data_IF_523108518537
#
_entry.id   IF_523108518537
#
_cell.length_a   1.000
_cell.length_b   1.000
_cell.length_c   1.000
_cell.angle_alpha   90.00
_cell.angle_beta   90.00
_cell.angle_gamma   90.00
#
_symmetry.space_group_name_H-M   'P 1'
#
loop_
_entity.id
_entity.type
_entity.pdbx_description
1 polymer ?
#
# COMPACT_ATOMS: atom_id res chain seq x y z
N UNK A 1 18.95 -26.75 2.49
CA UNK A 1 18.21 -27.72 1.92
C UNK A 1 16.61 -27.67 1.83
N UNK A 2 15.81 -26.96 3.06
CA UNK A 2 14.66 -26.59 3.40
C UNK A 2 14.00 -24.96 2.90
N UNK A 3 15.24 -24.54 3.14
CA UNK A 3 14.92 -22.72 2.11
C UNK A 3 14.73 -22.70 0.93
N UNK A 4 15.66 -23.45 0.39
CA UNK A 4 16.02 -23.41 -1.12
C UNK A 4 14.67 -24.26 -1.51
N UNK A 5 14.40 -25.09 -1.40
CA UNK A 5 12.57 -26.02 -1.69
C UNK A 5 12.00 -25.34 -1.01
N UNK A 6 11.75 -24.33 -0.28
CA UNK A 6 10.43 -23.19 -0.46
C UNK A 6 10.99 -22.11 -0.99
N UNK A 7 11.51 -21.66 -1.57
CA UNK A 7 11.68 -20.30 -2.26
C UNK A 7 11.43 -21.24 -3.58
N UNK A 8 11.82 -22.48 -3.88
CA UNK A 8 11.43 -22.96 -5.53
C UNK A 8 9.47 -23.07 -5.19
N UNK A 9 9.19 -23.72 -4.74
CA UNK A 9 7.97 -23.75 -4.33
C UNK A 9 7.29 -22.49 -4.70
N UNK A 10 7.59 -21.57 -3.70
CA UNK A 10 6.84 -20.24 -3.81
C UNK A 10 7.32 -19.74 -5.00
N UNK A 11 8.35 -19.76 -5.60
CA UNK A 11 8.25 -19.54 -7.04
C UNK A 11 7.55 -19.58 -8.28
N UNK A 12 7.12 -21.08 -7.76
CA UNK A 12 6.41 -21.73 -8.64
C UNK A 12 4.73 -21.26 -8.77
N UNK A 13 4.29 -21.10 -6.94
CA UNK A 13 3.44 -20.32 -7.10
C UNK A 13 2.91 -19.10 -6.96
N UNK A 14 4.01 -18.49 -7.30
CA UNK A 14 3.96 -17.15 -7.30
C UNK A 14 3.74 -16.56 -9.29
N UNK A 15 4.59 -17.41 -9.44
CA UNK A 15 3.95 -17.68 -11.50
C UNK A 15 2.99 -18.29 -11.40
N UNK A 16 2.35 -18.90 -11.01
CA UNK A 16 0.74 -19.32 -10.91
C UNK A 16 -0.35 -18.16 -10.78
N UNK A 17 -0.07 -17.76 -9.70
CA UNK A 17 -0.73 -16.52 -9.49
C UNK A 17 -0.80 -15.35 -10.85
N UNK A 18 0.48 -14.61 -10.92
CA UNK A 18 0.95 -13.58 -11.83
C UNK A 18 -0.09 -14.04 -12.64
N UNK A 19 0.01 -15.70 -13.68
CA UNK A 19 -0.91 -15.53 -14.80
C UNK A 19 -2.07 -15.66 -14.25
N UNK A 20 -3.41 -16.25 -13.79
CA UNK A 20 -4.49 -15.72 -12.95
C UNK A 20 -4.63 -14.70 -13.45
N UNK A 21 -4.04 -13.73 -12.11
CA UNK A 21 -4.31 -12.45 -11.79
C UNK A 21 -4.47 -11.78 -13.38
N UNK A 22 -3.20 -12.10 -13.99
CA UNK A 22 -3.41 -11.90 -15.41
C UNK A 22 -4.09 -11.60 -16.66
N UNK A 23 -4.78 -12.93 -16.56
CA UNK A 23 -6.22 -13.45 -17.15
C UNK A 23 -7.08 -13.07 -16.69
N UNK A 24 -7.77 -12.95 -15.67
CA UNK A 24 -8.32 -12.42 -14.94
C UNK A 24 -8.72 -10.62 -15.20
N UNK A 25 -7.67 -10.01 -15.20
CA UNK A 25 -7.37 -8.48 -15.27
C UNK A 25 -7.97 -8.23 -16.79
N UNK A 26 -7.01 -9.25 -17.65
CA UNK A 26 -7.34 -9.32 -19.24
C UNK A 26 -9.19 -9.61 -19.45
N UNK A 27 -9.43 -10.28 -18.95
CA UNK A 27 -11.25 -10.46 -19.51
C UNK A 27 -11.74 -9.27 -18.52
N UNK A 28 -11.50 -8.38 -17.81
CA UNK A 28 -11.73 -7.63 -17.12
C UNK A 28 -11.99 -6.42 -18.07
N UNK A 29 -10.64 -5.88 -18.74
CA UNK A 29 -10.29 -5.03 -19.60
C UNK A 29 -11.11 -4.84 -21.28
N UNK A 30 -12.04 -6.11 -21.36
CA UNK A 30 -12.93 -6.37 -22.56
C UNK A 30 -14.37 -6.03 -21.94
N UNK A 31 -14.52 -5.88 -20.55
CA UNK A 31 -15.82 -5.43 -20.21
C UNK A 31 -16.15 -4.10 -20.45
N UNK A 32 -17.40 -3.93 -21.05
CA UNK A 32 -17.88 -2.47 -21.17
C UNK A 32 -18.14 -1.74 -20.01
N UNK A 33 -18.15 -2.03 -18.91
CA UNK A 33 -18.33 -1.50 -17.79
C UNK A 33 -17.18 -2.24 -16.73
N UNK A 34 -15.72 -1.90 -16.95
CA UNK A 34 -14.75 -2.49 -15.61
C UNK A 34 -14.59 -2.18 -14.42
N UNK A 35 -14.62 -2.87 -13.76
CA UNK A 35 -14.16 -3.03 -12.03
C UNK A 35 -13.00 -1.92 -11.53
N UNK A 36 -13.18 -0.81 -12.75
CA UNK A 36 -12.01 0.31 -12.01
C UNK A 36 -12.35 0.36 -11.13
N UNK A 37 -11.55 0.39 -10.15
CA UNK A 37 -12.24 1.27 -8.37
C UNK A 37 -10.78 1.05 -8.18
N UNK A 38 -9.56 2.08 -7.89
CA UNK A 38 -8.50 2.12 -7.57
C UNK A 38 -8.38 1.76 -6.06
N UNK A 39 -7.47 1.39 -5.11
CA UNK A 39 -7.55 1.70 -3.79
C UNK A 39 -6.46 1.46 -3.12
N UNK A 40 -6.04 2.04 -2.36
CA UNK A 40 -4.26 2.21 -1.39
C UNK A 40 -5.01 1.58 -0.56
N UNK A 41 -4.17 0.50 0.01
CA UNK A 41 -4.66 -0.36 1.43
C UNK A 41 -3.11 0.12 1.90
N UNK A 42 -3.14 -0.09 3.51
CA UNK A 42 -2.36 0.01 4.18
C UNK A 42 -2.13 -1.35 4.90
N UNK A 43 -1.21 -1.82 4.87
CA UNK A 43 -0.91 -3.53 4.66
C UNK A 43 -0.27 -3.51 6.19
N UNK A 44 -0.37 -4.14 7.53
CA UNK A 44 0.62 -3.70 8.36
C UNK A 44 1.66 -5.68 8.09
N UNK A 45 2.85 -5.41 8.03
CA UNK A 45 3.68 -6.07 7.76
C UNK A 45 4.16 -7.09 8.78
N UNK A 46 4.14 -8.62 9.07
CA UNK A 46 4.34 -9.51 9.51
C UNK A 46 5.44 -9.85 9.43
N UNK A 47 6.66 -9.86 8.50
CA UNK A 47 7.56 -10.11 8.15
C UNK A 47 8.53 -8.59 8.42
N UNK A 48 9.40 -8.66 9.10
CA UNK A 48 10.55 -7.56 9.35
C UNK A 48 11.94 -7.98 9.37
N UNK A 49 12.68 -9.12 8.52
CA UNK A 49 13.51 -9.10 7.71
C UNK A 49 13.70 -8.22 6.50
N UNK A 50 14.68 -7.80 6.12
CA UNK A 50 15.14 -7.03 5.18
C UNK A 50 14.86 -7.78 4.04
N UNK A 51 15.27 -9.08 3.74
CA UNK A 51 14.94 -10.06 2.69
C UNK A 51 13.84 -10.23 2.35
N UNK A 52 12.93 -10.87 3.30
CA UNK A 52 11.76 -11.27 3.31
C UNK A 52 10.90 -9.67 2.76
N UNK A 53 10.83 -8.75 3.43
CA UNK A 53 10.10 -7.36 2.66
C UNK A 53 10.77 -7.56 1.75
N UNK A 54 11.83 -7.13 1.05
CA UNK A 54 12.14 -7.60 -0.25
C UNK A 54 11.45 -8.28 -1.26
N UNK A 55 11.53 -9.08 -0.92
CA UNK A 55 10.49 -10.51 -1.40
C UNK A 55 9.29 -10.18 -2.15
N UNK A 56 8.71 -10.20 -0.40
CA UNK A 56 7.23 -9.23 -0.52
C UNK A 56 6.87 -8.41 -1.27
N UNK A 57 7.68 -6.88 -1.41
CA UNK A 57 6.70 -6.11 -2.00
C UNK A 57 7.19 -6.15 -3.13
N UNK A 58 8.49 -6.94 -3.94
CA UNK A 58 8.26 -6.82 -5.39
C UNK A 58 7.37 -8.22 -6.12
N UNK A 59 6.93 -9.27 -5.29
CA UNK A 59 6.07 -10.25 -5.39
C UNK A 59 4.62 -9.09 -5.54
N UNK A 60 4.41 -8.23 -4.75
CA UNK A 60 2.81 -7.90 -4.78
C UNK A 60 3.48 -6.55 -6.53
N UNK A 61 4.41 -6.00 -6.59
CA UNK A 61 4.64 -5.45 -8.08
C UNK A 61 4.57 -6.22 -8.99
N UNK A 62 4.97 -7.07 -8.69
CA UNK A 62 4.73 -8.64 -10.06
C UNK A 62 3.57 -9.18 -10.28
N UNK A 63 2.67 -9.12 -9.17
CA UNK A 63 0.91 -9.58 -9.36
C UNK A 63 0.59 -8.18 -10.25
N UNK A 64 -0.02 -8.67 -11.36
CA UNK A 64 -1.15 -7.72 -11.84
C UNK A 64 -2.38 -6.76 -11.55
N UNK A 65 -2.35 -6.13 -11.37
CA UNK A 65 -3.38 -4.91 -10.75
C UNK A 65 -2.73 -4.31 -9.75
N UNK A 66 -1.63 -4.78 -9.14
CA UNK A 66 -1.42 -4.29 -7.84
C UNK A 66 0.35 -3.63 -7.47
N UNK A 67 0.28 -2.92 -6.92
CA UNK A 67 1.43 -1.87 -7.04
C UNK A 67 1.97 -1.69 -5.63
N UNK A 68 3.25 -2.31 -5.23
CA UNK A 68 3.72 -1.69 -4.00
C UNK A 68 4.23 -0.13 -4.10
N UNK A 69 3.58 0.71 -3.00
CA UNK A 69 4.26 2.18 -3.27
C UNK A 69 5.42 2.28 -2.52
N UNK A 70 5.58 2.03 -1.09
CA UNK A 70 6.33 2.09 -0.21
C UNK A 70 6.55 1.32 0.82
N UNK A 71 7.28 1.79 2.14
CA UNK A 71 7.01 1.61 3.42
C UNK A 71 7.30 2.74 4.35
N UNK A 72 5.81 2.48 5.43
CA UNK A 72 6.01 3.45 7.01
C UNK A 72 6.09 2.97 7.44
N UNK A 73 7.31 3.70 8.77
CA UNK A 73 7.48 3.36 9.65
C UNK A 73 6.63 3.50 10.87
N UNK A 74 6.32 2.28 11.75
CA UNK A 74 5.31 2.42 12.74
C UNK A 74 5.47 3.90 13.83
N UNK A 75 4.31 4.63 13.95
CA UNK A 75 4.52 5.78 15.09
C UNK A 75 4.85 5.34 16.15
N UNK A 76 5.01 4.45 16.88
CA UNK A 76 6.00 4.06 18.40
C UNK A 76 6.63 2.56 18.10
N UNK A 77 7.47 2.50 18.62
CA UNK A 77 7.97 0.99 18.62
C UNK A 77 6.95 -0.19 19.29
N UNK A 78 6.82 -1.25 18.41
CA UNK A 78 6.42 -2.34 18.95
C UNK A 78 5.19 -2.46 17.98
N UNK A 79 4.92 -1.38 16.98
CA UNK A 79 3.84 -1.53 16.09
C UNK A 79 4.41 -1.77 14.89
N UNK A 80 3.56 -2.84 13.91
CA UNK A 80 4.15 -3.52 12.34
C UNK A 80 4.38 -1.97 11.84
N UNK A 81 5.78 -1.84 10.93
CA UNK A 81 5.92 -1.53 9.84
C UNK A 81 4.79 -1.83 8.65
N UNK A 82 4.24 -0.12 8.12
CA UNK A 82 3.08 -0.58 6.93
C UNK A 82 3.79 -0.84 5.63
N UNK A 83 3.41 -1.48 4.94
CA UNK A 83 3.60 -1.54 3.57
C UNK A 83 2.33 -0.71 2.38
N UNK A 84 2.46 0.34 1.88
CA UNK A 84 1.31 0.96 0.99
C UNK A 84 1.11 0.18 -0.21
N UNK A 85 0.05 -0.47 -0.81
CA UNK A 85 0.09 -1.40 -1.97
C UNK A 85 -1.30 -0.43 -2.44
N UNK A 86 -0.97 -0.12 -3.82
CA UNK A 86 -2.44 0.13 -4.79
C UNK A 86 -2.68 -1.08 -5.65
N UNK A 87 -4.44 -1.22 -5.57
CA UNK A 87 -4.82 -2.09 -6.27
C UNK A 87 -5.52 -1.72 -7.46
N UNK A 88 -5.95 -1.94 -8.50
CA UNK A 88 -6.41 -1.05 -9.62
C UNK A 88 -7.94 -1.55 -9.75
N UNK A 89 -8.44 -2.86 -8.68
CA UNK A 89 -9.67 -3.61 -8.78
C UNK A 89 -9.60 -3.45 -7.43
N UNK A 90 -10.49 -2.46 -6.63
CA UNK A 90 -10.49 -2.09 -5.62
C UNK A 90 -11.98 -2.45 -5.11
N UNK A 91 -12.48 -2.75 -5.37
CA UNK A 91 -14.28 -3.23 -5.22
C UNK A 91 -14.12 -3.64 -3.92
N UNK A 92 -13.58 -4.56 -3.58
CA UNK A 92 -13.49 -5.10 -1.86
C UNK A 92 -11.94 -4.86 -1.42
N UNK A 93 -11.62 -3.95 -0.41
CA UNK A 93 -10.44 -4.01 0.42
C UNK A 93 -10.08 -5.19 1.08
N UNK A 94 -11.35 -5.69 1.55
CA UNK A 94 -10.97 -6.95 2.41
C UNK A 94 -10.45 -8.26 2.30
N UNK A 95 -10.83 -8.66 0.30
CA UNK A 95 -9.93 -9.57 -0.10
C UNK A 95 -8.36 -8.97 -0.36
N UNK A 96 -8.57 -7.93 -1.01
CA UNK A 96 -6.66 -7.53 -1.10
C UNK A 96 -5.86 -7.80 -0.02
N UNK A 97 -6.65 -7.52 1.30
CA UNK A 97 -5.42 -7.88 2.16
C UNK A 97 -5.95 -9.61 2.69
N UNK A 98 -6.67 -10.08 2.25
CA UNK A 98 -6.67 -11.69 2.64
C UNK A 98 -5.85 -11.56 1.69
N UNK A 99 -5.63 -11.66 0.21
CA UNK A 99 -4.39 -11.68 -0.83
C UNK A 99 -2.93 -12.02 -0.64
N UNK A 100 -3.12 -10.54 0.01
CA UNK A 100 -1.57 -9.79 0.69
C UNK A 100 -1.15 -11.12 1.14
N UNK A 101 -2.16 -10.86 2.83
CA UNK A 101 -1.74 -12.19 3.83
C UNK A 101 -1.32 -13.23 3.27
N UNK A 102 -2.11 -14.65 2.37
CA UNK A 102 -2.00 -15.51 2.51
C UNK A 102 -0.62 -15.47 1.01
N UNK A 103 0.15 -14.63 0.29
CA UNK A 103 1.39 -14.27 -0.51
C UNK A 103 1.76 -13.96 0.85
N UNK A 104 1.96 -13.56 1.79
CA UNK A 104 3.10 -13.51 3.17
C UNK A 104 3.50 -14.64 3.93
N UNK A 105 2.34 -15.19 4.13
CA UNK A 105 2.38 -16.82 4.60
C UNK A 105 3.01 -17.69 3.82
N UNK A 106 2.86 -18.11 2.49
CA UNK A 106 3.26 -18.41 1.45
C UNK A 106 4.89 -17.87 0.91
N UNK A 107 5.06 -16.72 1.55
CA UNK A 107 6.57 -16.15 1.70
C UNK A 107 7.69 -16.58 2.77
N UNK A 108 6.89 -16.33 4.04
CA UNK A 108 7.31 -16.90 4.98
C UNK A 108 6.07 -17.69 6.29
N UNK A 109 6.45 -18.61 6.09
CA UNK A 109 5.24 -19.52 6.62
C UNK A 109 5.74 -19.05 8.87
N UNK A 110 6.49 -18.51 8.82
CA UNK A 110 6.66 -18.61 10.28
C UNK A 110 5.79 -17.27 10.38
N UNK A 111 5.18 -16.14 10.19
CA UNK A 111 4.49 -15.15 10.28
C UNK A 111 2.92 -15.42 10.33
N UNK A 112 2.48 -17.33 10.48
CA UNK A 112 1.15 -17.20 10.49
C UNK A 112 0.68 -17.02 11.71
N UNK A 113 0.92 -17.24 12.75
CA UNK A 113 0.57 -16.47 14.14
C UNK A 113 0.74 -15.86 14.51
N UNK A 114 1.33 -14.58 13.69
CA UNK A 114 1.56 -13.21 14.13
C UNK A 114 0.13 -12.48 13.33
N UNK A 115 -0.90 -11.52 14.28
CA UNK A 115 -2.02 -11.23 13.96
C UNK A 115 -1.61 -9.35 14.14
N UNK A 116 -2.37 -8.78 13.27
CA UNK A 116 -2.26 -6.95 13.65
C UNK A 116 -3.87 -6.70 13.67
N UNK A 117 -4.88 -7.68 14.00
CA UNK A 117 -6.49 -7.46 13.19
C UNK A 117 -6.86 -6.66 12.01
N UNK A 118 -6.11 -7.03 10.84
CA UNK A 118 -6.46 -6.78 9.51
C UNK A 118 -6.76 -8.76 9.02
N UNK A 119 -8.10 -8.16 8.06
CA UNK A 119 -8.49 -9.88 7.67
C UNK A 119 -7.26 -10.59 6.98
N UNK A 120 -7.56 -11.84 6.78
CA UNK A 120 -6.41 -12.81 6.09
C UNK A 120 -5.34 -12.87 7.65
N UNK A 121 -5.00 -12.30 7.97
CA UNK A 121 -4.07 -12.28 9.90
C UNK A 121 -5.06 -13.35 10.65
N UNK A 122 -6.12 -12.80 11.07
CA UNK A 122 -6.97 -13.79 12.32
C UNK A 122 -8.43 -13.89 11.76
N UNK A 123 -9.42 -14.37 12.40
CA UNK A 123 -10.71 -14.39 11.89
C UNK A 123 -11.59 -13.06 12.05
N UNK A 124 -10.68 -11.83 11.93
CA UNK A 124 -11.69 -10.79 11.86
C UNK A 124 -11.86 -10.21 10.46
N UNK A 125 -13.12 -10.21 10.00
CA UNK A 125 -13.79 -9.78 8.32
C UNK A 125 -13.85 -8.50 8.38
N UNK A 126 -13.62 -7.73 8.91
CA UNK A 126 -14.05 -5.99 9.27
C UNK A 126 -12.78 -5.48 9.22
N UNK A 127 -12.70 -4.75 7.68
CA UNK A 127 -11.36 -3.78 7.71
C UNK A 127 -12.03 -2.72 8.42
N UNK A 128 -11.23 -2.01 9.13
CA UNK A 128 -11.20 -0.41 9.12
C UNK A 128 -10.63 0.45 8.37
N UNK A 129 -11.56 1.72 8.26
CA UNK A 129 -11.61 2.30 7.04
C UNK A 129 -9.84 3.08 7.74
N UNK A 130 -9.37 3.00 8.61
CA UNK A 130 -8.25 3.27 8.48
C UNK A 130 -7.08 2.54 7.68
N UNK A 131 -7.31 1.71 7.42
CA UNK A 131 -6.54 0.23 6.61
C UNK A 131 -6.26 0.87 5.31
N UNK A 132 -7.31 1.36 4.62
CA UNK A 132 -7.67 1.59 3.06
C UNK A 132 -8.07 2.88 2.51
N UNK A 133 -7.89 3.42 1.56
CA UNK A 133 -8.38 5.19 1.02
C UNK A 133 -8.98 4.57 -0.63
N UNK A 134 -9.86 5.43 -0.96
CA UNK A 134 -10.02 5.28 -2.60
C UNK A 134 -10.01 6.75 -2.97
N UNK A 135 -8.78 6.64 -3.59
CA UNK A 135 -8.14 8.01 -4.43
C UNK A 135 -9.22 8.65 -4.77
N UNK A 136 -9.79 8.06 -5.94
CA UNK A 136 -11.12 8.70 -6.71
C UNK A 136 -12.70 9.43 -5.59
N UNK A 137 -12.70 8.64 -4.71
CA UNK A 137 -13.78 9.07 -4.04
C UNK A 137 -12.79 9.68 -2.76
N UNK A 138 -11.90 9.82 -2.50
CA UNK A 138 -11.51 10.85 -1.46
C UNK A 138 -11.37 11.93 -2.23
N UNK A 139 -12.01 13.34 -1.95
CA UNK A 139 -11.45 14.66 -2.28
C UNK A 139 -10.13 14.43 -1.55
N UNK A 140 -9.25 14.67 -2.48
CA UNK A 140 -7.90 14.54 -1.78
C UNK A 140 -7.12 15.47 -0.59
N UNK A 141 -6.87 14.90 0.84
CA UNK A 141 -6.54 15.31 1.93
C UNK A 141 -5.48 16.32 1.39
N UNK A 142 -6.14 17.74 1.18
CA UNK A 142 -5.61 18.71 0.57
C UNK A 142 -3.82 18.38 0.03
N UNK A 143 -3.53 16.97 -0.67
CA UNK A 143 -2.57 17.57 -1.19
C UNK A 143 -2.05 18.15 -2.80
N UNK A 144 -2.39 19.65 -2.13
CA UNK A 144 -1.87 20.62 -3.23
C UNK A 144 -0.07 20.23 -3.59
N UNK A 145 -0.17 20.13 -4.86
CA UNK A 145 0.67 19.93 -6.04
C UNK A 145 0.56 20.21 -7.62
N UNK A 146 1.34 21.13 -8.54
CA UNK A 146 2.48 21.97 -8.18
C UNK A 146 2.61 23.74 -8.67
N UNK A 147 1.16 23.98 -8.38
CA UNK A 147 0.83 25.82 -9.18
C UNK A 147 1.66 26.21 -7.74
N UNK A 148 1.98 25.70 -6.95
CA UNK A 148 2.43 26.42 -5.52
C UNK A 148 3.98 26.01 -5.86
N UNK A 149 4.67 25.17 -5.89
CA UNK A 149 6.06 24.84 -5.93
C UNK A 149 7.03 26.53 -6.94
N UNK A 150 7.18 27.46 -6.03
CA UNK A 150 7.50 28.31 -6.50
C UNK A 150 9.01 27.96 -5.41
N UNK A 151 10.54 27.95 -5.96
CA UNK A 151 11.72 27.95 -5.11
C UNK A 151 11.57 27.65 -4.07
N UNK A 152 11.02 28.25 -2.84
CA UNK A 152 10.49 27.77 -1.56
C UNK A 152 10.56 26.01 -0.55
N UNK A 153 10.46 25.33 -1.45
CA UNK A 153 9.89 23.77 -1.57
C UNK A 153 11.33 22.79 -1.54
N UNK A 154 12.56 23.31 -1.13
CA UNK A 154 13.36 23.11 -0.92
C UNK A 154 13.75 23.01 0.37
N UNK A 155 13.41 21.65 0.81
CA UNK A 155 13.48 21.45 2.37
C UNK A 155 14.54 21.49 3.21
N UNK A 156 14.22 23.41 3.85
CA UNK A 156 14.88 23.85 4.67
C UNK A 156 15.08 23.21 5.97
N UNK A 157 16.32 22.69 6.90
CA UNK A 157 16.53 22.17 7.98
C UNK A 157 15.61 22.94 9.08
N UNK A 158 15.29 22.73 10.11
CA UNK A 158 14.03 22.89 10.99
C UNK A 158 14.48 24.05 12.16
N UNK A 159 15.91 24.21 11.90
CA UNK A 159 16.97 24.84 12.36
C UNK A 159 16.83 26.57 11.85
N UNK A 160 16.78 26.72 10.92
CA UNK A 160 16.78 27.54 9.69
C UNK A 160 15.76 28.11 9.45
N UNK A 161 14.62 27.73 10.11
CA UNK A 161 12.96 27.98 9.74
C UNK A 161 12.44 29.11 10.83
N UNK A 162 11.97 30.35 9.95
CA UNK A 162 11.79 31.97 11.52
C UNK A 162 10.30 31.03 11.37
N UNK A 163 9.95 31.02 12.94
CA UNK A 163 8.62 30.87 13.19
C UNK A 163 7.56 32.25 13.34
N UNK A 164 6.45 32.37 12.80
CA UNK A 164 5.88 33.33 12.88
C UNK A 164 4.56 33.08 13.39
N UNK A 165 3.53 33.32 14.28
CA UNK A 165 1.76 33.64 14.79
C UNK A 165 0.88 33.79 13.43
N UNK A 166 0.13 32.79 13.76
CA UNK A 166 -1.18 32.25 12.32
C UNK A 166 -2.24 32.82 13.01
N UNK A 167 -2.31 34.59 13.00
CA UNK A 167 -3.23 35.11 13.10
C UNK A 167 -3.74 36.75 12.45
N UNK A 168 -4.43 37.65 11.69
CA UNK A 168 -5.65 36.49 11.00
C UNK A 168 -5.22 36.09 9.26
N UNK A 169 -6.45 35.01 9.44
CA UNK A 169 -5.77 34.45 7.42
C UNK A 169 -6.97 35.29 6.68
N UNK A 170 -5.97 36.14 5.32
CA UNK A 170 -6.46 36.22 3.95
C UNK A 170 -5.26 36.95 3.25
N UNK A 171 -4.58 36.56 2.71
CA UNK A 171 -4.04 37.32 1.44
C UNK A 171 -4.35 37.66 0.58
N UNK A 172 -4.57 39.24 0.10
CA UNK A 172 -4.16 39.43 -1.30
C UNK A 172 -5.34 39.68 -2.31
N UNK A 173 -5.15 40.77 -2.89
CA UNK A 173 -5.98 40.76 -4.69
C UNK A 173 -4.67 42.26 -4.98
N UNK A 174 -4.12 41.64 -5.66
CA UNK A 174 -3.35 42.87 -6.70
C UNK A 174 -2.79 42.13 -7.82
N UNK A 175 -3.52 42.90 -8.87
CA UNK A 175 -3.03 42.71 -9.98
C UNK A 175 -4.20 44.26 -10.68
N UNK A 176 -3.05 45.06 -11.04
CA UNK A 176 -3.56 46.52 -10.97
C UNK A 176 -4.45 47.73 -10.90
#
# INVERSE_FOLDING_TARGET
MKLFFHSCVYGLWLIKEIFVAGFGLAMESFKPHNSYHPVIVRYPLRVTDAWEIFWFTSSITATPGTLSLGLREPVAEGLPRIVLVQAVMGDDPVEIMESLADMEEHLAPHVKDIDYGVPGQSDTKDLDPAFYEYPLETLGRHMRAPDIAQEEDTPLPADETEKYSVWPLHPERKGE
#
